data_IF_384206265290
#
_entry.id   IF_384206265290
#
_cell.length_a   1.000
_cell.length_b   1.000
_cell.length_c   1.000
_cell.angle_alpha   90.00
_cell.angle_beta   90.00
_cell.angle_gamma   90.00
#
_symmetry.space_group_name_H-M   'P 1'
#
loop_
_entity.id
_entity.type
_entity.pdbx_description
1 polymer ?
#
# COMPACT_ATOMS: atom_id res chain seq x y z
N UNK A 1 -1.99 -5.59 -2.38
CA UNK A 1 -1.57 -6.69 -2.69
C UNK A 1 -2.09 -7.60 -3.43
N UNK A 2 -3.57 -7.97 -3.24
CA UNK A 2 -4.73 -9.01 -4.50
C UNK A 2 -4.20 -7.93 -5.87
N UNK A 3 -4.51 -6.78 -6.41
CA UNK A 3 -4.70 -6.20 -7.12
C UNK A 3 -3.61 -6.74 -8.23
N UNK A 4 -2.23 -6.28 -7.20
CA UNK A 4 -0.65 -6.58 -7.77
C UNK A 4 -0.81 -7.99 -8.45
N UNK A 5 -1.33 -8.66 -7.59
CA UNK A 5 -1.13 -10.42 -7.70
C UNK A 5 -1.72 -10.86 -8.76
N UNK A 6 -2.90 -9.63 -9.29
CA UNK A 6 -4.12 -10.23 -10.38
C UNK A 6 -3.35 -9.72 -11.56
N UNK A 7 -2.55 -8.79 -11.36
CA UNK A 7 -1.57 -8.18 -12.61
C UNK A 7 -0.62 -9.54 -12.87
N UNK A 8 0.02 -10.40 -12.27
CA UNK A 8 1.01 -10.52 -12.31
C UNK A 8 2.07 -10.40 -11.89
N UNK A 9 2.24 -9.35 -10.72
CA UNK A 9 3.44 -8.61 -10.10
C UNK A 9 4.12 -9.69 -9.02
N UNK A 10 5.26 -9.60 -8.73
CA UNK A 10 5.81 -10.35 -7.23
C UNK A 10 5.74 -9.24 -6.51
N UNK A 11 4.82 -9.69 -5.32
CA UNK A 11 4.66 -8.19 -4.10
C UNK A 11 5.78 -8.99 -2.94
N UNK A 12 5.71 -7.46 -2.91
CA UNK A 12 6.61 -7.49 -1.45
C UNK A 12 5.98 -6.44 -0.78
N UNK A 13 5.41 -6.99 0.72
CA UNK A 13 4.42 -5.92 1.35
C UNK A 13 5.34 -5.63 2.79
N UNK A 14 5.48 -4.43 3.51
CA UNK A 14 5.57 -4.06 4.43
C UNK A 14 4.78 -3.29 5.32
N UNK A 15 4.86 -4.04 6.22
CA UNK A 15 3.93 -3.97 7.54
C UNK A 15 4.38 -3.83 8.87
N UNK A 16 3.35 -3.54 9.89
CA UNK A 16 4.34 -2.70 11.84
C UNK A 16 3.97 -3.45 12.56
N UNK A 17 4.25 -5.07 12.16
CA UNK A 17 3.70 -6.13 12.87
C UNK A 17 3.36 -7.45 12.15
N UNK A 18 4.38 -8.30 12.47
CA UNK A 18 3.99 -10.06 12.33
C UNK A 18 2.76 -10.53 12.39
N UNK A 19 1.56 -10.25 12.78
CA UNK A 19 0.37 -10.52 12.69
C UNK A 19 -0.23 -10.02 11.22
N UNK A 20 0.53 -8.59 10.91
CA UNK A 20 0.37 -7.95 9.55
C UNK A 20 0.94 -8.07 8.48
N UNK A 21 2.32 -9.24 9.12
CA UNK A 21 2.97 -9.54 7.59
C UNK A 21 2.16 -10.91 7.76
N UNK A 22 1.93 -11.77 8.47
CA UNK A 22 1.43 -12.97 7.88
C UNK A 22 -0.09 -12.44 7.27
N UNK A 23 -1.14 -11.91 7.63
CA UNK A 23 -2.05 -11.27 6.82
C UNK A 23 -1.74 -10.74 5.26
N UNK A 24 -0.55 -10.25 4.95
CA UNK A 24 -0.28 -9.99 3.71
C UNK A 24 0.41 -10.97 3.06
N UNK A 25 1.30 -11.80 3.57
CA UNK A 25 1.07 -12.99 3.11
C UNK A 25 0.11 -14.40 2.76
N UNK A 26 -1.08 -13.97 3.76
CA UNK A 26 -2.04 -15.08 2.83
C UNK A 26 -3.35 -14.09 2.13
N UNK A 27 -2.59 -12.81 1.96
CA UNK A 27 -3.43 -12.20 0.83
C UNK A 27 -2.42 -12.28 -0.71
N UNK A 28 -1.89 -12.99 -0.91
CA UNK A 28 -0.82 -13.61 -1.73
C UNK A 28 0.39 -12.42 -1.80
N UNK A 29 0.86 -12.02 -1.15
CA UNK A 29 2.34 -11.26 -0.54
C UNK A 29 3.49 -12.74 -0.91
N UNK A 30 4.41 -12.23 -1.80
CA UNK A 30 5.76 -13.10 -2.11
C UNK A 30 6.52 -13.10 -1.14
N UNK A 31 6.69 -11.86 -0.23
CA UNK A 31 7.84 -11.58 1.01
C UNK A 31 6.71 -10.19 1.70
N UNK A 32 7.06 -10.56 2.93
CA UNK A 32 6.80 -9.44 3.45
C UNK A 32 8.03 -8.81 4.55
N UNK A 33 7.82 -7.78 5.18
CA UNK A 33 9.27 -6.74 5.74
C UNK A 33 8.20 -6.42 7.04
N UNK A 34 8.83 -6.94 8.17
CA UNK A 34 8.36 -5.63 9.72
C UNK A 34 8.99 -4.65 9.90
N UNK A 35 8.81 -3.43 9.39
CA UNK A 35 9.55 -2.37 9.11
C UNK A 35 9.66 -1.87 10.66
N UNK A 36 8.81 -2.49 11.95
CA UNK A 36 9.16 -1.85 13.42
C UNK A 36 10.74 -3.27 14.42
N UNK A 37 11.19 -4.30 12.65
CA UNK A 37 12.60 -5.09 13.71
C UNK A 37 13.23 -4.78 12.60
N UNK A 38 12.70 -4.73 11.07
CA UNK A 38 14.06 -5.25 10.03
C UNK A 38 13.91 -3.61 9.38
N UNK A 39 15.38 -3.11 8.83
CA UNK A 39 15.82 -1.96 8.56
C UNK A 39 15.28 -2.66 6.59
N UNK A 40 14.34 -1.50 6.83
CA UNK A 40 13.41 -1.54 5.22
C UNK A 40 14.18 -1.40 3.93
N UNK A 41 15.37 -0.71 3.93
CA UNK A 41 16.38 -0.52 3.03
C UNK A 41 17.14 -1.97 2.71
N UNK A 42 17.63 -2.71 3.78
CA UNK A 42 18.44 -3.98 3.55
C UNK A 42 17.49 -4.65 3.11
N UNK A 43 16.22 -4.82 3.87
CA UNK A 43 14.80 -5.91 3.60
C UNK A 43 14.82 -5.65 2.37
N UNK A 44 14.14 -5.09 1.59
CA UNK A 44 14.24 -4.83 0.27
C UNK A 44 15.38 -5.08 -0.80
N UNK A 45 16.44 -4.66 -0.59
CA UNK A 45 17.46 -5.17 -1.15
C UNK A 45 17.64 -6.98 -1.45
N UNK A 46 17.86 -7.51 -0.08
CA UNK A 46 17.68 -8.67 -0.01
C UNK A 46 17.03 -9.00 -0.45
N UNK A 47 15.49 -8.72 -0.07
CA UNK A 47 14.23 -9.68 -0.95
C UNK A 47 14.20 -9.21 -2.81
N UNK A 48 15.38 -8.37 -3.28
CA UNK A 48 14.99 -8.38 -4.47
C UNK A 48 16.14 -8.58 -5.44
N UNK A 49 17.30 -9.51 -4.72
CA UNK A 49 18.95 -9.77 -5.12
C UNK A 49 19.26 -8.68 -5.08
N UNK A 50 19.24 -7.59 -4.52
CA UNK A 50 20.02 -6.35 -4.84
C UNK A 50 19.37 -5.29 -5.48
N UNK A 51 18.61 -5.77 -6.65
CA UNK A 51 18.18 -4.89 -7.94
C UNK A 51 16.89 -3.67 -7.63
N UNK A 52 15.84 -3.73 -6.06
CA UNK A 52 15.07 -2.66 -6.29
C UNK A 52 14.05 -3.49 -6.13
N UNK A 53 12.67 -2.83 -6.43
CA UNK A 53 11.34 -2.94 -6.78
C UNK A 53 11.30 -1.97 -7.66
N UNK A 54 10.22 -2.65 -8.88
CA UNK A 54 10.12 -1.32 -9.83
C UNK A 54 9.27 -0.72 -9.98
N UNK A 55 8.45 -0.50 -8.95
CA UNK A 55 7.62 -0.17 -8.43
C UNK A 55 7.15 -0.17 -6.58
N UNK A 56 7.14 0.84 -6.18
CA UNK A 56 7.08 1.55 -4.88
C UNK A 56 5.20 2.40 -4.28
N UNK A 57 4.61 1.40 -3.71
CA UNK A 57 2.94 2.50 -3.88
C UNK A 57 2.99 2.67 -2.08
N UNK A 58 3.31 3.80 -1.91
CA UNK A 58 3.74 4.17 -0.76
C UNK A 58 2.36 5.11 -0.21
N UNK A 59 1.27 4.82 0.87
CA UNK A 59 0.23 5.40 1.32
C UNK A 59 1.06 5.81 2.21
N UNK A 60 2.21 5.89 3.51
CA UNK A 60 2.76 5.99 4.39
C UNK A 60 3.33 7.03 4.73
N UNK A 61 4.29 7.09 3.91
CA UNK A 61 5.43 8.81 3.75
C UNK A 61 6.09 8.37 5.16
N UNK A 62 6.42 9.59 5.76
CA UNK A 62 7.11 10.04 6.76
C UNK A 62 8.71 9.51 6.53
N UNK A 63 9.26 8.64 7.77
CA UNK A 63 10.46 8.22 8.16
C UNK A 63 10.67 7.31 6.50
N UNK A 64 9.33 6.53 6.72
CA UNK A 64 9.70 4.73 5.67
C UNK A 64 9.93 5.58 4.17
N UNK A 65 9.71 6.96 3.62
CA UNK A 65 9.57 7.34 2.53
C UNK A 65 11.04 7.48 1.43
N UNK A 66 12.26 7.73 2.39
CA UNK A 66 13.37 8.11 1.43
C UNK A 66 14.29 6.37 1.93
N UNK A 67 14.09 5.33 2.81
CA UNK A 67 14.88 4.65 2.41
C UNK A 67 14.41 3.09 1.50
N UNK A 68 13.05 3.79 1.05
CA UNK A 68 12.11 3.04 0.43
C UNK A 68 12.28 3.67 -1.37
N UNK A 69 13.11 4.87 -1.92
CA UNK A 69 13.01 5.71 -2.60
C UNK A 69 14.57 5.30 -2.79
N UNK A 70 15.36 4.99 -2.18
CA UNK A 70 16.53 4.66 -2.09
C UNK A 70 16.92 3.39 -2.32
N UNK A 71 15.81 2.69 -2.38
CA UNK A 71 15.72 1.12 -2.42
C UNK A 71 15.47 0.73 -4.18
N UNK A 72 14.97 2.00 -4.75
CA UNK A 72 13.88 1.11 -6.00
C UNK A 72 14.70 0.79 -7.59
N UNK A 73 14.52 0.04 -8.12
CA UNK A 73 15.03 -0.64 -8.82
C UNK A 73 15.91 0.55 -10.18
N UNK A 74 16.53 0.73 -10.81
CA UNK A 74 16.92 1.72 -12.08
C UNK A 74 16.03 1.65 -12.97
N UNK A 75 14.77 3.10 -13.28
CA UNK A 75 14.14 3.38 -13.97
C UNK A 75 12.64 3.42 -13.14
N UNK A 76 12.61 2.99 -12.40
CA UNK A 76 11.62 2.45 -11.08
C UNK A 76 11.00 3.72 -10.80
N UNK A 77 9.27 3.73 -10.79
CA UNK A 77 8.46 4.36 -10.17
C UNK A 77 8.17 4.58 -8.57
N UNK A 78 8.13 5.87 -8.03
CA UNK A 78 7.62 5.88 -6.55
C UNK A 78 6.38 6.46 -6.36
N UNK A 79 5.49 5.63 -6.30
CA UNK A 79 4.36 5.80 -5.99
C UNK A 79 3.57 6.60 -4.85
N UNK A 80 3.36 8.01 -4.62
CA UNK A 80 3.03 9.25 -3.71
C UNK A 80 1.43 8.84 -3.51
N UNK A 81 0.58 8.09 -2.49
CA UNK A 81 -0.46 7.85 -2.87
C UNK A 81 -1.21 8.60 -0.76
N UNK A 82 -0.10 9.04 -0.09
CA UNK A 82 -0.38 9.00 0.99
C UNK A 82 0.52 9.33 2.05
N UNK A 83 0.28 9.70 2.92
CA UNK A 83 0.70 10.40 4.64
C UNK A 83 0.62 9.82 5.73
N UNK A 84 0.05 8.46 5.76
CA UNK A 84 -0.79 8.24 7.24
C UNK A 84 0.24 7.97 7.94
N UNK A 85 1.28 8.26 7.99
CA UNK A 85 2.34 8.62 9.48
C UNK A 85 2.19 9.72 9.80
N UNK A 86 1.89 10.99 9.18
CA UNK A 86 1.50 12.21 9.20
C UNK A 86 2.72 13.62 8.42
N UNK A 87 3.51 13.21 9.21
CA UNK A 87 5.11 14.16 8.37
C UNK A 87 4.89 13.40 6.69
N UNK A 88 4.92 14.75 6.19
CA UNK A 88 5.01 14.83 4.82
C UNK A 88 6.30 14.24 4.63
N UNK A 89 6.97 14.15 3.22
CA UNK A 89 8.45 13.94 3.74
C UNK A 89 9.29 14.57 2.52
N UNK A 90 10.56 15.12 3.34
CA UNK A 90 11.05 15.92 2.23
C UNK A 90 12.33 14.96 1.38
N UNK A 91 12.33 14.81 0.62
CA UNK A 91 12.78 13.36 -0.32
C UNK A 91 13.88 14.53 -1.23
N UNK A 92 15.03 14.11 -1.18
CA UNK A 92 16.41 14.48 -1.60
C UNK A 92 16.14 14.22 -3.07
N UNK A 93 16.61 15.40 -3.95
CA UNK A 93 15.98 15.22 -5.54
C UNK A 93 17.10 14.34 -6.61
N UNK A 94 18.41 14.08 -5.96
CA UNK A 94 19.58 13.78 -6.12
C UNK A 94 19.22 11.92 -5.97
N UNK A 95 18.57 11.62 -5.67
CA UNK A 95 17.93 10.04 -5.59
C UNK A 95 17.25 9.81 -6.84
N UNK A 96 15.83 10.35 -7.40
CA UNK A 96 15.74 9.97 -8.60
C UNK A 96 16.38 10.19 -9.29
N UNK A 97 17.33 11.38 -9.29
CA UNK A 97 18.56 11.59 -10.65
C UNK A 97 19.60 10.44 -10.77
N UNK A 98 20.03 9.72 -9.58
CA UNK A 98 20.97 8.72 -9.95
C UNK A 98 20.76 7.60 -10.20
N UNK A 99 19.14 7.13 -9.60
CA UNK A 99 18.39 6.27 -10.60
C UNK A 99 17.68 6.21 -11.62
N UNK A 100 17.67 7.12 -12.26
CA UNK A 100 16.65 7.21 -13.29
C UNK A 100 15.26 7.79 -12.90
N UNK A 101 14.73 6.97 -12.11
CA UNK A 101 13.61 7.09 -11.46
C UNK A 101 12.27 8.31 -11.36
N UNK A 102 11.16 7.71 -11.24
CA UNK A 102 10.40 8.75 -11.62
C UNK A 102 9.79 8.75 -9.94
N UNK A 103 9.20 9.85 -9.90
CA UNK A 103 8.43 10.45 -8.40
C UNK A 103 7.07 10.52 -8.87
N UNK A 104 5.83 9.62 -9.01
CA UNK A 104 4.29 10.13 -9.24
C UNK A 104 3.48 10.22 -8.20
N UNK A 105 2.84 11.53 -8.24
CA UNK A 105 1.07 11.28 -6.99
C UNK A 105 0.48 10.28 -7.83
N UNK A 106 -0.39 9.87 -6.99
CA UNK A 106 -1.78 9.26 -7.11
C UNK A 106 -3.09 9.76 -6.47
N UNK A 107 -2.98 10.89 -6.96
CA UNK A 107 -4.72 11.21 -6.13
C UNK A 107 -6.33 10.72 -6.69
N UNK A 108 -6.27 9.75 -6.81
CA UNK A 108 -7.34 9.13 -6.73
C UNK A 108 -8.74 9.82 -7.06
N UNK A 109 -8.99 10.76 -5.92
CA UNK A 109 -10.15 11.42 -6.14
C UNK A 109 -10.18 12.32 -6.66
N UNK A 110 -8.92 13.56 -7.18
CA UNK A 110 -8.94 13.89 -8.66
C UNK A 110 -8.85 13.62 -9.99
N UNK A 111 -8.73 12.32 -10.40
CA UNK A 111 -8.54 11.45 -11.47
C UNK A 111 -9.99 10.83 -11.36
N UNK A 112 -11.03 10.21 -10.67
CA UNK A 112 -12.08 10.03 -10.62
C UNK A 112 -13.08 11.20 -11.54
N UNK A 113 -12.35 12.31 -10.34
CA UNK A 113 -13.35 13.73 -11.34
C UNK A 113 -13.02 14.76 -12.76
N UNK A 114 -11.81 14.25 -12.79
CA UNK A 114 -10.91 15.01 -14.03
C UNK A 114 -11.16 13.64 -15.61
N UNK A 115 -11.27 12.04 -15.30
CA UNK A 115 -11.43 11.30 -15.53
C UNK A 115 -12.05 9.92 -15.59
N UNK A 116 -13.82 10.61 -15.61
CA UNK A 116 -14.86 10.06 -14.92
C UNK A 116 -15.21 8.49 -16.00
N UNK A 117 -14.72 8.81 -17.24
CA UNK A 117 -14.50 7.34 -17.81
C UNK A 117 -13.51 6.34 -17.65
N UNK A 118 -12.39 7.14 -17.36
CA UNK A 118 -11.49 6.03 -17.05
C UNK A 118 -11.27 5.12 -15.88
N UNK A 119 -11.87 6.29 -14.62
CA UNK A 119 -12.01 5.55 -13.49
C UNK A 119 -13.93 4.68 -13.39
N UNK A 120 -14.87 5.16 -14.40
CA UNK A 120 -15.60 3.83 -14.71
C UNK A 120 -15.16 2.34 -15.17
N UNK A 121 -14.47 2.44 -15.89
CA UNK A 121 -13.90 1.39 -16.70
C UNK A 121 -12.83 0.55 -15.61
N UNK A 122 -11.92 1.20 -14.94
CA UNK A 122 -11.19 0.78 -13.74
C UNK A 122 -12.01 -0.18 -13.13
N UNK A 123 -13.48 0.91 -12.24
CA UNK A 123 -14.45 0.34 -11.58
C UNK A 123 -14.76 -1.02 -11.99
N UNK A 124 -15.15 -0.86 -13.08
CA UNK A 124 -16.05 -2.34 -13.84
C UNK A 124 -15.08 -3.47 -13.38
N UNK A 125 -13.62 -3.20 -13.98
CA UNK A 125 -12.43 -4.23 -13.61
C UNK A 125 -12.56 -4.62 -12.64
N UNK A 126 -12.47 -3.96 -11.35
CA UNK A 126 -12.00 -4.23 -10.02
C UNK A 126 -13.72 -5.20 -9.44
N UNK A 127 -14.40 -5.05 -9.95
CA UNK A 127 -15.83 -5.58 -9.88
C UNK A 127 -15.99 -6.87 -10.04
N UNK A 128 -15.24 -6.89 -11.57
CA UNK A 128 -15.07 -7.96 -12.60
C UNK A 128 -14.35 -8.91 -11.61
N UNK A 129 -13.01 -8.33 -11.36
CA UNK A 129 -12.02 -9.34 -10.19
C UNK A 129 -12.68 -9.96 -8.63
N UNK A 130 -13.78 -9.56 -8.47
CA UNK A 130 -14.06 -9.16 -7.06
C UNK A 130 -14.75 -10.36 -7.13
N UNK A 131 -15.87 -10.58 -8.08
CA UNK A 131 -16.98 -11.57 -8.75
C UNK A 131 -16.12 -13.04 -9.06
N UNK A 132 -15.01 -12.64 -9.69
CA UNK A 132 -13.81 -13.57 -10.01
C UNK A 132 -13.33 -13.95 -9.17
N UNK A 133 -13.12 -13.40 -7.83
CA UNK A 133 -12.87 -13.99 -6.54
C UNK A 133 -11.57 -13.83 -6.18
N UNK A 134 -10.90 -12.92 -7.56
CA UNK A 134 -9.26 -12.44 -7.66
C UNK A 134 -9.23 -11.44 -6.46
N UNK A 135 -10.04 -10.47 -6.07
CA UNK A 135 -9.63 -9.35 -5.09
C UNK A 135 -10.85 -10.04 -4.43
N UNK A 136 -10.62 -10.04 -2.99
CA UNK A 136 -11.46 -9.82 -1.95
C UNK A 136 -10.91 -9.24 -0.51
N UNK A 137 -11.75 -7.66 -0.44
CA UNK A 137 -11.44 -7.05 0.95
C UNK A 137 -11.34 -7.92 1.84
N UNK A 138 -10.37 -7.96 3.02
CA UNK A 138 -10.56 -8.26 4.18
C UNK A 138 -11.57 -7.40 5.39
N UNK A 139 -12.32 -8.17 5.66
CA UNK A 139 -13.25 -7.19 6.68
C UNK A 139 -12.64 -7.53 7.96
N UNK A 140 -12.19 -6.79 9.02
CA UNK A 140 -11.66 -6.87 10.41
C UNK A 140 -12.73 -7.46 11.21
N UNK A 141 -14.48 -6.39 11.69
CA UNK A 141 -14.92 -6.65 11.49
C UNK A 141 -16.23 -5.86 11.57
N UNK A 142 -17.52 -6.02 11.63
CA UNK A 142 -18.67 -5.13 11.46
C UNK A 142 -19.27 -4.91 13.12
N UNK A 143 -19.36 -3.67 12.81
CA UNK A 143 -19.93 -3.25 14.35
C UNK A 143 -21.30 -2.35 13.90
N UNK A 144 -22.14 -2.09 14.53
CA UNK A 144 -23.81 -1.34 14.56
C UNK A 144 -22.78 0.28 14.48
N UNK A 145 -24.11 1.18 13.84
CA UNK A 145 -23.36 2.09 14.20
C UNK A 145 -23.22 3.12 15.20
N UNK A 146 -24.07 2.96 16.42
CA UNK A 146 -23.88 2.93 17.84
C UNK A 146 -22.55 3.03 18.48
N UNK A 147 -21.57 2.03 17.53
CA UNK A 147 -20.51 2.13 18.27
C UNK A 147 -19.46 2.97 17.44
N UNK A 148 -19.85 3.87 16.70
CA UNK A 148 -18.77 4.71 15.80
C UNK A 148 -17.81 5.32 16.77
N UNK A 149 -17.39 5.37 17.71
CA UNK A 149 -16.53 5.82 18.56
C UNK A 149 -15.50 4.63 19.12
N UNK A 150 -15.98 3.58 18.74
CA UNK A 150 -15.00 2.37 19.47
C UNK A 150 -14.45 2.53 17.96
N UNK A 151 -15.27 2.51 17.08
CA UNK A 151 -14.70 1.92 15.56
C UNK A 151 -13.27 3.12 15.07
N UNK A 152 -13.42 4.09 15.53
CA UNK A 152 -12.34 5.21 15.59
C UNK A 152 -11.26 4.80 16.50
N UNK A 153 -11.83 4.34 17.78
CA UNK A 153 -10.29 4.44 18.60
C UNK A 153 -9.97 3.05 18.47
N UNK A 154 -10.53 2.57 17.45
CA UNK A 154 -9.60 0.70 16.59
C UNK A 154 -8.68 1.30 15.67
N UNK A 155 -9.20 2.24 14.95
CA UNK A 155 -8.44 3.07 13.64
C UNK A 155 -6.91 3.99 14.21
N UNK A 156 -7.71 4.39 15.48
CA UNK A 156 -6.19 5.30 15.86
C UNK A 156 -5.16 4.48 16.66
N UNK A 157 -5.18 3.15 17.32
CA UNK A 157 -5.13 2.11 17.75
C UNK A 157 -3.83 1.80 16.81
N UNK A 158 -4.04 1.35 15.45
CA UNK A 158 -3.72 0.72 14.29
C UNK A 158 -3.35 -0.90 14.36
N UNK A 159 -4.97 -1.26 15.29
CA UNK A 159 -4.86 -2.54 15.87
C UNK A 159 -5.61 -3.29 14.47
N UNK A 160 -6.61 -2.34 13.83
CA UNK A 160 -7.13 -3.22 12.63
C UNK A 160 -6.51 -3.45 11.73
N UNK A 161 -6.99 -4.77 10.92
CA UNK A 161 -6.17 -5.91 10.17
C UNK A 161 -7.57 -5.95 9.02
N UNK A 162 -7.30 -4.81 8.19
CA UNK A 162 -8.37 -5.13 7.14
C UNK A 162 -9.51 -3.88 6.94
N UNK A 163 -10.65 -3.33 6.56
CA UNK A 163 -11.91 -2.95 7.03
C UNK A 163 -12.74 -2.83 8.12
N UNK A 164 -12.82 -1.78 8.77
CA UNK A 164 -13.78 -1.92 9.89
C UNK A 164 -15.41 -1.50 8.84
N UNK A 165 -16.61 -1.93 9.23
CA UNK A 165 -18.09 -1.61 8.43
C UNK A 165 -18.84 -1.28 9.87
N UNK A 166 -19.49 -0.35 9.49
CA UNK A 166 -20.77 0.15 10.06
C UNK A 166 -22.09 -0.26 9.65
N UNK A 167 -22.83 -0.79 10.30
CA UNK A 167 -24.02 -1.26 9.93
C UNK A 167 -25.36 -0.58 10.89
N UNK A 168 -26.31 -0.36 9.76
CA UNK A 168 -27.24 0.53 10.15
C UNK A 168 -28.33 -1.56 10.81
N UNK A 169 -28.48 -0.89 12.19
CA UNK A 169 -29.39 -1.60 13.00
C UNK A 169 -31.00 -2.16 12.13
#
# INVERSE_FOLDING_TARGET
IQIAKARGARVIAAASSDDKCALCQALGADATINYTRENLRDTIKAATAGKGPDVVYDPVGGDFAEPALRSIAWRGRYLVVGFASGPIPALPLNLPLLKGASIVGVFWGEFAKREPQANATMMAELARWYGEGKVKPVLDRTLPMSALREAFALMGSRAVKGKLVLVNA
#
